data_IF_244720571128
#
_entry.id   IF_244720571128
#
_cell.length_a   1.000
_cell.length_b   1.000
_cell.length_c   1.000
_cell.angle_alpha   90.00
_cell.angle_beta   90.00
_cell.angle_gamma   90.00
#
_symmetry.space_group_name_H-M   'P 1'
#
loop_
_entity.id
_entity.type
_entity.pdbx_description
1 polymer ?
#
# COMPACT_ATOMS: atom_id res chain seq x y z
N UNK A 1 -24.15 8.59 10.22
CA UNK A 1 -23.99 7.55 10.69
C UNK A 1 -22.45 7.01 10.70
N UNK A 2 -21.03 7.74 11.10
CA UNK A 2 -20.47 8.00 10.52
C UNK A 2 -19.46 7.16 10.48
N UNK A 3 -19.27 6.00 10.98
CA UNK A 3 -18.38 5.15 11.78
C UNK A 3 -18.00 4.14 10.29
N UNK A 4 -18.25 3.76 9.55
CA UNK A 4 -18.30 2.74 8.28
C UNK A 4 -16.92 3.25 7.61
N UNK A 5 -16.96 4.79 7.10
CA UNK A 5 -15.54 4.90 6.04
C UNK A 5 -14.73 5.02 6.86
N UNK A 6 -14.12 5.54 8.02
CA UNK A 6 -13.39 5.78 8.83
C UNK A 6 -12.41 4.74 9.08
N UNK A 7 -13.16 2.92 9.29
CA UNK A 7 -12.97 1.76 9.79
C UNK A 7 -12.04 1.33 8.15
N UNK A 8 -13.05 1.64 7.16
CA UNK A 8 -12.47 0.66 5.85
C UNK A 8 -10.66 2.05 5.49
N UNK A 9 -10.96 2.70 6.10
CA UNK A 9 -9.50 3.72 5.66
C UNK A 9 -8.63 3.35 6.76
N UNK A 10 -8.54 2.97 8.12
CA UNK A 10 -8.10 2.14 9.37
C UNK A 10 -7.36 1.28 8.46
N UNK A 11 -8.34 0.33 8.01
CA UNK A 11 -7.69 -1.53 7.42
C UNK A 11 -6.97 -1.25 6.15
N UNK A 12 -6.85 -0.14 5.37
CA UNK A 12 -5.88 0.60 4.66
C UNK A 12 -4.72 1.04 5.12
N UNK A 13 -4.30 2.12 5.77
CA UNK A 13 -3.50 1.95 6.79
C UNK A 13 -2.51 1.22 7.48
N UNK A 14 -3.22 0.29 8.32
CA UNK A 14 -2.70 -1.39 8.90
C UNK A 14 -2.18 -2.21 7.79
N UNK A 15 -3.07 -2.17 6.71
CA UNK A 15 -2.22 -2.91 5.82
C UNK A 15 -1.24 -2.37 5.06
N UNK A 16 -1.09 -0.77 4.84
CA UNK A 16 0.15 -0.59 4.60
C UNK A 16 1.51 -0.37 5.36
N UNK A 17 1.04 -0.34 6.82
CA UNK A 17 1.63 -0.25 7.84
C UNK A 17 2.52 -2.04 7.92
N UNK A 18 1.62 -2.91 7.80
CA UNK A 18 2.13 -3.95 7.82
C UNK A 18 2.99 -4.32 6.38
N UNK A 19 2.87 -4.02 5.03
CA UNK A 19 3.09 -4.30 3.79
C UNK A 19 4.53 -3.38 3.95
N UNK A 20 4.43 -2.26 4.59
CA UNK A 20 5.87 -1.45 4.55
C UNK A 20 6.78 -1.30 6.13
N UNK A 21 6.37 -2.37 6.59
CA UNK A 21 7.57 -2.68 7.50
C UNK A 21 8.38 -2.97 7.22
N UNK A 22 9.56 -3.00 8.33
CA UNK A 22 11.33 -3.18 8.24
C UNK A 22 11.55 -4.44 7.79
N UNK A 23 11.10 -5.64 8.58
CA UNK A 23 11.13 -7.43 8.01
C UNK A 23 10.60 -7.40 7.09
N UNK A 24 9.15 -7.13 6.26
CA UNK A 24 8.91 -7.32 4.91
C UNK A 24 9.48 -6.86 4.12
N UNK A 25 9.96 -5.82 4.14
CA UNK A 25 10.84 -4.53 3.42
C UNK A 25 12.37 -5.50 3.27
N UNK A 26 12.84 -5.79 4.69
CA UNK A 26 14.15 -6.99 4.28
C UNK A 26 14.25 -8.29 3.84
N UNK A 27 12.91 -8.48 3.16
CA UNK A 27 12.80 -9.90 2.46
C UNK A 27 13.47 -9.72 1.05
N UNK A 28 13.46 -8.64 0.18
CA UNK A 28 13.50 -7.35 -0.75
C UNK A 28 15.36 -7.34 -0.93
N UNK A 29 15.96 -7.97 0.35
CA UNK A 29 17.33 -7.25 0.75
C UNK A 29 18.18 -7.75 -0.47
N UNK A 30 17.56 -9.16 -1.48
CA UNK A 30 18.56 -9.72 -2.49
C UNK A 30 18.92 -8.09 -3.06
N UNK A 31 20.20 -8.27 -3.77
CA UNK A 31 21.17 -7.56 -5.06
C UNK A 31 20.01 -8.02 -6.15
N UNK A 32 18.22 -8.50 -6.61
CA UNK A 32 17.80 -8.59 -7.38
C UNK A 32 17.57 -7.34 -8.23
N UNK A 33 17.83 -6.93 -9.54
CA UNK A 33 17.20 -5.75 -10.17
C UNK A 33 16.94 -6.52 -11.20
N UNK A 34 15.78 -5.57 -11.38
CA UNK A 34 15.04 -6.06 -12.79
C UNK A 34 15.34 -4.92 -13.53
N UNK A 35 15.80 -5.24 -14.60
CA UNK A 35 16.33 -4.39 -15.79
C UNK A 35 17.03 -2.59 -15.43
N UNK A 36 17.66 -3.43 -14.33
CA UNK A 36 18.49 -2.37 -13.65
C UNK A 36 18.31 -1.54 -12.70
N UNK A 37 16.98 -1.82 -12.35
CA UNK A 37 16.30 -1.75 -11.07
C UNK A 37 16.11 -2.07 -9.71
N UNK A 38 16.39 -1.62 -8.64
CA UNK A 38 16.26 -2.59 -7.26
C UNK A 38 14.86 -3.15 -6.90
N UNK A 39 14.44 -4.22 -7.04
CA UNK A 39 13.71 -4.38 -7.11
C UNK A 39 12.51 -3.99 -5.83
N UNK A 40 13.22 -3.30 -4.68
CA UNK A 40 12.84 -2.85 -3.45
C UNK A 40 11.73 -1.75 -4.25
N UNK A 41 12.22 -0.95 -4.89
CA UNK A 41 11.68 0.33 -5.53
C UNK A 41 10.55 0.15 -6.18
N UNK A 42 10.47 -0.94 -6.97
CA UNK A 42 8.79 -1.48 -7.33
C UNK A 42 7.88 -1.71 -6.64
N UNK A 43 8.69 -2.71 -5.57
CA UNK A 43 7.53 -2.73 -4.40
C UNK A 43 6.72 -2.15 -3.30
N UNK A 44 7.82 -0.78 -2.93
CA UNK A 44 7.38 0.22 -2.18
C UNK A 44 6.25 1.34 -3.28
N UNK A 45 6.54 0.85 -4.47
CA UNK A 45 5.93 2.01 -5.44
C UNK A 45 4.41 1.30 -5.58
N UNK A 46 4.32 -0.08 -5.85
CA UNK A 46 3.26 -0.63 -5.87
C UNK A 46 2.47 -0.76 -4.89
N UNK A 47 3.22 -1.06 -3.92
CA UNK A 47 2.01 -0.85 -2.23
C UNK A 47 1.60 1.03 -2.24
N UNK A 48 2.77 1.68 -2.37
CA UNK A 48 2.01 2.97 -2.48
C UNK A 48 1.11 3.42 -3.57
N UNK A 49 0.67 2.91 -4.69
CA UNK A 49 -0.16 3.42 -5.50
C UNK A 49 -1.35 2.66 -5.29
N UNK A 50 -1.31 1.37 -4.91
CA UNK A 50 -2.33 0.37 -4.48
C UNK A 50 -2.98 1.28 -3.21
N UNK A 51 -2.23 1.53 -2.21
CA UNK A 51 -3.37 2.31 -1.49
C UNK A 51 -4.03 3.36 -1.53
N UNK A 52 -3.39 4.18 -2.96
CA UNK A 52 -3.91 5.62 -3.36
C UNK A 52 -5.20 5.41 -3.88
N UNK A 53 -4.80 4.24 -4.85
CA UNK A 53 -6.37 3.16 -5.73
C UNK A 53 -7.18 2.60 -4.81
N UNK A 54 -6.78 2.26 -3.66
CA UNK A 54 -8.08 1.48 -2.71
C UNK A 54 -8.18 2.40 -2.06
N UNK A 55 -7.91 4.06 -1.56
CA UNK A 55 -8.38 5.21 -0.93
C UNK A 55 -9.41 5.79 -2.10
N UNK A 56 -8.67 5.99 -3.16
CA UNK A 56 -9.79 6.50 -4.49
C UNK A 56 -10.89 5.67 -4.57
N UNK A 57 -11.43 4.28 -4.74
CA UNK A 57 -12.21 3.46 -4.81
C UNK A 57 -13.25 3.57 -3.88
N UNK A 58 -12.84 3.93 -2.29
CA UNK A 58 -13.36 3.94 -1.06
C UNK A 58 -14.16 5.52 -1.07
N UNK A 59 -13.35 6.62 -1.50
CA UNK A 59 -14.39 8.12 -1.99
C UNK A 59 -15.03 8.28 -2.60
N UNK A 60 -14.78 7.11 -3.69
CA UNK A 60 -15.71 7.66 -5.09
C UNK A 60 -16.92 6.86 -4.66
N UNK A 61 -16.74 5.46 -4.38
CA UNK A 61 -18.07 4.91 -3.98
C UNK A 61 -18.88 5.52 -2.85
N UNK A 62 -18.86 6.39 -2.34
CA UNK A 62 -19.44 7.23 -1.28
C UNK A 62 -20.11 8.71 -1.41
N UNK A 63 -20.03 9.24 -2.91
CA UNK A 63 -19.91 10.23 -3.40
C UNK A 63 -21.01 10.09 -4.38
N UNK A 64 -21.36 9.02 -4.67
CA UNK A 64 -22.82 9.21 -5.01
C UNK A 64 -23.79 8.67 -3.92
#
# INVERSE_FOLDING_TARGET
>A
MKRRHEQKLVIVTISLLALLNIPIITLFKSTESIVGFPVIYIYIFSCWLASIIISYIIINHFYE
#
